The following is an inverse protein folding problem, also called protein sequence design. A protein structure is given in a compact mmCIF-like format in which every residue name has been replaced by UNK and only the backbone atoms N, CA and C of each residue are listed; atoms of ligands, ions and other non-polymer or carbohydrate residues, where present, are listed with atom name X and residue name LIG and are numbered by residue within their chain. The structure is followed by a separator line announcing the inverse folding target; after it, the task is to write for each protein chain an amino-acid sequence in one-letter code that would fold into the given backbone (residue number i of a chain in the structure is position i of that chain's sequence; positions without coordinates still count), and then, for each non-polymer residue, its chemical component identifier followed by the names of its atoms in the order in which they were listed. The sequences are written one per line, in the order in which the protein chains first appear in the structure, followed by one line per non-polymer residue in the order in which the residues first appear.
data_IF_914967001873
#
_entry.id   IF_914967001873
#
_cell.length_a   1.000
_cell.length_b   1.000
_cell.length_c   1.000
_cell.angle_alpha   90.00
_cell.angle_beta   90.00
_cell.angle_gamma   90.00
#
_symmetry.space_group_name_H-M   'P 1'
#
loop_
_entity.id
_entity.type
_entity.pdbx_description
1 polymer ?
#
# COMPACT_ATOMS: atom_id res chain seq x y z
N UNK A 1 -0.94 -28.71 -12.87
CA UNK A 1 0.49 -27.82 -12.82
C UNK A 1 1.11 -27.31 -11.92
N UNK A 2 2.25 -28.10 -11.68
CA UNK A 2 3.54 -27.65 -10.25
C UNK A 2 3.66 -26.25 -10.83
N UNK A 3 2.75 -25.21 -9.71
CA UNK A 3 2.96 -23.43 -10.03
C UNK A 3 4.37 -23.27 -9.30
N UNK A 4 5.23 -22.81 -9.81
CA UNK A 4 6.17 -22.76 -9.65
C UNK A 4 6.80 -20.98 -9.84
N UNK A 5 7.28 -20.43 -8.74
CA UNK A 5 7.90 -19.06 -9.43
C UNK A 5 8.54 -18.92 -10.48
N UNK A 6 8.11 -17.47 -11.34
CA UNK A 6 8.94 -16.99 -12.41
C UNK A 6 10.56 -17.04 -11.38
N UNK A 7 11.52 -17.56 -11.91
CA UNK A 7 12.84 -16.79 -11.11
C UNK A 7 13.59 -16.23 -12.53
N UNK A 8 14.90 -15.38 -11.95
CA UNK A 8 15.55 -15.67 -13.81
C UNK A 8 15.98 -15.98 -14.60
N UNK A 9 15.80 -17.45 -14.55
CA UNK A 9 15.84 -18.47 -15.83
C UNK A 9 14.82 -18.55 -16.90
N UNK A 10 13.54 -18.72 -16.18
CA UNK A 10 12.56 -18.30 -17.01
C UNK A 10 12.28 -17.22 -17.09
N UNK A 11 12.48 -16.12 -16.82
CA UNK A 11 12.27 -15.14 -17.62
C UNK A 11 13.47 -14.84 -18.91
N UNK A 12 14.46 -15.16 -17.92
CA UNK A 12 15.86 -14.75 -19.57
C UNK A 12 15.20 -16.05 -20.84
N UNK A 13 15.45 -16.86 -20.37
CA UNK A 13 15.11 -18.33 -21.63
C UNK A 13 12.98 -17.83 -22.21
N UNK A 14 12.48 -17.44 -21.94
CA UNK A 14 11.16 -16.97 -22.18
C UNK A 14 11.22 -15.36 -23.15
N UNK A 15 11.73 -14.29 -22.46
CA UNK A 15 11.38 -12.73 -22.64
C UNK A 15 13.03 -12.48 -23.34
N UNK A 16 13.86 -12.32 -22.40
CA UNK A 16 15.00 -11.88 -22.55
C UNK A 16 15.94 -11.94 -23.81
N UNK A 17 16.19 -13.21 -24.12
CA UNK A 17 16.90 -14.34 -25.03
C UNK A 17 16.74 -13.01 -26.65
N UNK A 18 14.96 -12.81 -26.46
CA UNK A 18 14.44 -12.06 -27.66
C UNK A 18 14.15 -10.54 -27.69
N UNK A 19 14.89 -10.10 -26.56
CA UNK A 19 15.37 -8.78 -26.20
C UNK A 19 16.81 -7.70 -26.53
N UNK A 20 17.68 -8.83 -27.61
CA UNK A 20 19.05 -8.41 -27.32
C UNK A 20 19.73 -7.09 -28.00
N UNK A 21 18.61 -6.21 -28.70
CA UNK A 21 18.93 -4.91 -29.36
C UNK A 21 18.22 -4.06 -27.78
N UNK A 22 17.67 -4.40 -26.99
CA UNK A 22 17.22 -3.17 -26.62
C UNK A 22 17.96 -2.97 -25.12
N UNK A 23 17.95 -0.97 -25.28
CA UNK A 23 19.51 -0.48 -24.38
C UNK A 23 18.80 -0.63 -23.33
N UNK A 24 17.74 -0.96 -22.91
CA UNK A 24 17.51 -1.16 -21.18
C UNK A 24 16.06 -1.77 -21.35
N UNK A 25 16.02 -2.52 -20.48
CA UNK A 25 14.81 -3.68 -19.80
C UNK A 25 14.52 -3.13 -18.69
N UNK A 26 13.36 -2.98 -18.12
CA UNK A 26 12.49 -2.32 -17.20
C UNK A 26 11.65 -3.16 -16.78
N UNK A 27 11.02 -3.99 -15.68
CA UNK A 27 9.73 -4.82 -15.64
C UNK A 27 9.68 -4.70 -13.74
N UNK A 28 8.65 -5.45 -13.82
CA UNK A 28 8.23 -5.36 -12.43
C UNK A 28 6.98 -6.67 -12.85
N UNK A 29 7.62 -7.90 -11.69
CA UNK A 29 6.77 -9.26 -12.03
C UNK A 29 6.63 -9.34 -11.14
N UNK A 30 4.66 -9.86 -10.85
CA UNK A 30 3.98 -10.55 -9.73
C UNK A 30 3.95 -11.76 -9.58
N UNK A 31 4.22 -12.70 -8.86
CA UNK A 31 3.80 -14.06 -9.13
C UNK A 31 3.33 -14.40 -7.61
N UNK A 32 2.70 -15.60 -7.37
CA UNK A 32 1.43 -15.87 -6.29
C UNK A 32 1.41 -17.68 -6.85
N UNK A 33 1.97 -17.65 -5.69
CA UNK A 33 1.65 -19.67 -5.68
C UNK A 33 0.38 -20.12 -4.46
N UNK A 34 -0.32 -20.47 -4.60
CA UNK A 34 -1.65 -20.99 -4.09
C UNK A 34 -1.02 -22.38 -3.66
N UNK A 35 -0.56 -22.40 -1.89
CA UNK A 35 -0.31 -23.92 -1.19
C UNK A 35 -1.54 -24.62 -0.74
N UNK A 36 -2.20 -25.22 -1.91
CA UNK A 36 -3.87 -26.07 -1.63
C UNK A 36 -3.24 -27.06 -0.61
N UNK A 37 -1.89 -27.96 -0.53
CA UNK A 37 -1.63 -28.92 0.57
C UNK A 37 -0.06 -29.45 0.95
N UNK A 38 0.45 -28.33 0.12
CA UNK A 38 1.85 -28.46 0.24
C UNK A 38 2.84 -27.26 0.90
N UNK A 39 3.42 -27.30 1.98
CA UNK A 39 4.48 -26.19 2.04
C UNK A 39 5.38 -25.93 1.24
N UNK A 40 5.76 -25.66 0.09
CA UNK A 40 6.83 -25.41 -0.28
C UNK A 40 7.83 -24.27 0.33
N UNK A 41 9.20 -24.31 0.45
CA UNK A 41 9.77 -23.07 1.01
C UNK A 41 10.14 -22.40 -0.22
N UNK A 42 9.28 -21.03 0.54
CA UNK A 42 9.85 -20.10 -0.63
C UNK A 42 11.10 -19.64 -0.82
N UNK A 43 11.42 -19.08 -1.99
CA UNK A 43 12.60 -19.07 -2.37
C UNK A 43 12.78 -17.58 -1.98
N UNK A 44 13.96 -17.53 -1.01
CA UNK A 44 14.51 -16.25 -0.31
C UNK A 44 14.84 -14.63 -1.66
N UNK A 45 14.88 -13.67 -1.29
CA UNK A 45 14.87 -12.68 -2.00
C UNK A 45 16.64 -12.91 -2.01
N UNK A 46 17.33 -13.24 -1.45
CA UNK A 46 18.79 -13.60 -1.90
C UNK A 46 18.89 -14.86 -2.84
N UNK A 47 18.11 -15.97 -2.97
CA UNK A 47 17.76 -16.82 -3.84
C UNK A 47 17.60 -16.41 -5.28
N UNK A 48 15.94 -15.50 -5.21
CA UNK A 48 15.78 -14.65 -6.29
C UNK A 48 16.94 -14.03 -7.13
N UNK A 49 17.31 -13.51 -6.29
CA UNK A 49 18.27 -11.85 -6.53
C UNK A 49 19.44 -12.76 -7.32
N UNK A 50 20.15 -13.71 -6.79
CA UNK A 50 21.22 -14.57 -6.91
C UNK A 50 20.58 -15.05 -8.54
N UNK A 51 19.70 -15.18 -8.98
CA UNK A 51 19.22 -15.88 -10.18
C UNK A 51 19.03 -14.88 -11.16
N UNK A 52 19.36 -13.72 -10.61
CA UNK A 52 19.36 -12.42 -11.73
C UNK A 52 20.98 -12.34 -12.53
N UNK A 53 21.79 -12.14 -11.08
CA UNK A 53 23.23 -11.68 -11.21
C UNK A 53 23.57 -12.98 -11.89
N UNK A 54 23.45 -14.02 -12.15
CA UNK A 54 24.54 -14.81 -12.68
C UNK A 54 23.96 -14.99 -14.54
N UNK A 55 22.81 -14.25 -14.75
CA UNK A 55 23.07 -13.17 -16.26
C UNK A 55 23.48 -11.88 -16.63
N UNK A 56 23.92 -11.43 -16.01
CA UNK A 56 24.72 -10.32 -16.20
C UNK A 56 23.82 -8.96 -15.68
N UNK A 57 22.36 -9.41 -14.95
CA UNK A 57 21.56 -8.15 -14.95
C UNK A 57 21.77 -7.75 -13.52
N UNK A 58 22.77 -6.94 -13.19
CA UNK A 58 23.20 -6.00 -12.08
C UNK A 58 22.09 -5.86 -10.92
N UNK A 59 21.07 -5.40 -11.55
CA UNK A 59 19.96 -4.49 -10.57
C UNK A 59 18.58 -5.11 -10.77
N UNK A 60 18.72 -5.96 -10.08
CA UNK A 60 17.24 -6.31 -9.92
C UNK A 60 17.43 -6.89 -8.24
N UNK A 61 15.74 -6.82 -7.40
CA UNK A 61 15.83 -6.69 -6.22
C UNK A 61 14.02 -7.17 -6.30
N UNK A 62 13.78 -8.45 -5.01
CA UNK A 62 12.84 -8.98 -4.76
C UNK A 62 12.45 -8.94 -3.27
N UNK A 63 10.87 -8.98 -3.14
CA UNK A 63 10.24 -8.81 -2.03
C UNK A 63 9.69 -9.92 -1.66
N UNK A 64 9.77 -11.45 -1.18
CA UNK A 64 8.82 -12.55 -0.85
C UNK A 64 8.15 -12.71 0.25
N UNK A 65 6.65 -12.92 0.56
CA UNK A 65 5.95 -12.83 1.60
C UNK A 65 5.48 -14.39 1.38
N UNK A 66 4.60 -14.99 2.75
CA UNK A 66 3.78 -15.69 2.77
C UNK A 66 2.46 -15.13 3.16
N UNK A 67 1.50 -15.32 2.66
CA UNK A 67 0.20 -14.89 3.13
C UNK A 67 -0.17 -16.18 3.81
N UNK A 68 -0.77 -15.38 5.13
CA UNK A 68 -1.26 -16.55 6.42
C UNK A 68 -2.34 -17.25 6.17
N UNK A 69 -3.36 -17.02 5.41
CA UNK A 69 -4.46 -17.93 4.44
C UNK A 69 -4.65 -17.46 3.46
N UNK A 70 -5.47 -17.84 2.75
CA UNK A 70 -5.48 -19.08 1.73
C UNK A 70 -3.45 -18.88 1.82
N UNK A 71 -2.70 -20.46 2.32
CA UNK A 71 -1.53 -20.40 2.35
C UNK A 71 -0.79 -19.88 0.70
N UNK A 72 -0.76 -18.35 0.75
CA UNK A 72 -0.21 -17.86 -0.60
C UNK A 72 0.75 -17.56 -0.76
N UNK A 73 2.19 -17.94 -1.27
CA UNK A 73 3.32 -17.09 -1.39
C UNK A 73 3.04 -16.15 -2.54
N UNK A 74 3.49 -15.11 -2.28
CA UNK A 74 3.30 -13.94 -3.20
C UNK A 74 5.21 -13.34 -3.24
N UNK A 75 5.63 -13.45 -4.35
CA UNK A 75 7.18 -12.79 -4.79
C UNK A 75 6.60 -11.62 -5.51
N UNK A 76 7.43 -10.31 -5.25
CA UNK A 76 7.62 -9.19 -6.46
C UNK A 76 8.73 -9.27 -6.85
N UNK A 77 9.13 -8.91 -8.20
CA UNK A 77 10.85 -9.10 -8.52
C UNK A 77 10.65 -8.09 -9.68
N UNK A 78 11.72 -7.02 -9.19
CA UNK A 78 11.93 -5.85 -10.14
C UNK A 78 12.92 -5.12 -10.64
N UNK A 79 13.48 -4.34 -11.74
CA UNK A 79 14.27 -3.51 -11.91
C UNK A 79 14.69 -2.68 -11.10
N UNK A 80 16.00 -2.20 -10.49
CA UNK A 80 16.35 -0.84 -9.94
C UNK A 80 16.98 0.00 -11.13
N UNK A 81 17.12 1.45 -10.85
CA UNK A 81 15.89 1.90 -9.91
C UNK A 81 14.35 1.62 -10.38
N UNK A 82 12.94 1.45 -9.77
CA UNK A 82 11.70 1.28 -10.02
C UNK A 82 11.50 2.18 -10.65
N UNK A 83 11.04 1.47 -11.95
CA UNK A 83 10.33 2.32 -12.92
C UNK A 83 8.76 2.43 -13.17
N UNK A 84 8.01 1.88 -12.09
CA UNK A 84 6.60 2.57 -12.91
C UNK A 84 6.14 3.23 -11.76
N UNK A 85 5.16 4.14 -12.23
CA UNK A 85 3.95 5.23 -11.34
C UNK A 85 2.87 3.98 -10.48
N UNK A 86 3.21 3.12 -10.39
CA UNK A 86 2.40 2.10 -9.34
C UNK A 86 2.73 0.84 -8.32
N UNK A 87 2.54 0.59 -7.44
CA UNK A 87 2.62 -0.58 -6.65
C UNK A 87 1.58 -0.93 -5.99
N UNK A 88 1.44 -2.25 -6.00
CA UNK A 88 0.12 -2.85 -5.92
C UNK A 88 0.69 -4.40 -4.81
N UNK A 89 0.07 -4.53 -3.87
CA UNK A 89 0.13 -5.91 -2.86
C UNK A 89 1.45 -5.42 -1.97
N UNK A 90 1.09 -4.37 -1.51
CA UNK A 90 2.34 -4.31 -0.36
C UNK A 90 1.96 -4.48 0.80
N UNK A 91 2.90 -5.18 1.73
CA UNK A 91 2.20 -5.74 2.98
C UNK A 91 2.92 -5.93 4.16
N UNK A 92 3.21 -5.81 5.46
CA UNK A 92 4.22 -6.08 6.57
C UNK A 92 5.14 -6.78 5.98
N UNK A 93 5.51 -7.19 5.25
CA UNK A 93 6.81 -7.98 5.08
C UNK A 93 7.81 -7.40 4.29
N UNK A 94 7.38 -5.90 3.80
CA UNK A 94 8.08 -5.02 3.03
C UNK A 94 9.16 -4.18 3.36
N UNK A 95 10.03 -4.35 3.38
CA UNK A 95 11.59 -3.98 3.60
C UNK A 95 12.15 -2.49 4.08
N UNK A 96 11.37 -2.01 2.93
CA UNK A 96 12.03 -0.84 2.51
C UNK A 96 12.21 -0.32 1.03
N UNK A 97 12.55 0.85 0.63
CA UNK A 97 13.49 1.42 -0.21
C UNK A 97 12.64 2.18 -0.97
N UNK A 98 13.76 3.30 -1.88
CA UNK A 98 13.16 4.45 -2.70
C UNK A 98 12.57 4.65 -3.63
N UNK A 99 11.43 4.41 -3.99
CA UNK A 99 9.77 4.58 -5.20
C UNK A 99 9.62 5.86 -5.79
N UNK A 100 10.63 7.10 -5.76
CA UNK A 100 10.90 8.12 -6.32
C UNK A 100 9.22 8.12 -7.71
N UNK A 101 9.21 7.45 -8.55
CA UNK A 101 8.32 6.94 -9.50
C UNK A 101 6.54 7.28 -9.18
N UNK A 102 6.40 5.91 -8.02
CA UNK A 102 5.03 5.66 -7.77
C UNK A 102 4.43 6.59 -7.10
N UNK A 103 2.93 7.23 -7.68
CA UNK A 103 1.97 7.76 -7.32
C UNK A 103 1.11 7.19 -6.75
N UNK A 104 0.97 5.57 -7.48
CA UNK A 104 -0.34 4.56 -6.34
C UNK A 104 0.21 3.75 -5.85
N UNK A 105 -0.36 3.55 -4.52
CA UNK A 105 0.17 2.25 -4.06
C UNK A 105 -0.96 1.74 -3.39
N UNK A 106 -1.29 0.29 -3.47
CA UNK A 106 -2.39 -0.83 -3.07
C UNK A 106 -2.00 -1.42 -1.49
N UNK A 107 -1.72 -1.24 -0.47
CA UNK A 107 -1.59 -2.09 0.28
C UNK A 107 -2.50 -2.79 0.90
N UNK A 108 -2.38 -4.13 1.21
CA UNK A 108 -3.36 -5.27 1.62
C UNK A 108 -2.14 -6.20 2.78
N UNK A 109 -2.43 -6.31 3.85
CA UNK A 109 -2.46 -7.48 5.20
C UNK A 109 -3.43 -8.11 5.79
N UNK A 110 -2.84 -9.32 6.14
CA UNK A 110 -4.18 -9.75 7.36
C UNK A 110 -3.03 -9.72 8.40
N UNK A 111 -2.25 -8.71 8.82
CA UNK A 111 -1.55 -8.56 10.05
C UNK A 111 -2.11 -6.94 10.00
N UNK A 112 -1.91 -6.25 11.18
CA UNK A 112 -2.24 -4.90 11.24
C UNK A 112 -1.03 -4.05 10.46
N UNK A 113 -1.19 -3.11 10.06
CA UNK A 113 -0.42 -2.38 9.78
C UNK A 113 0.26 -0.77 11.05
N UNK A 114 1.14 -1.28 11.65
CA UNK A 114 1.82 -0.52 12.72
C UNK A 114 1.75 1.56 12.23
N UNK A 115 2.04 2.23 13.00
CA UNK A 115 2.29 3.51 13.21
C UNK A 115 4.10 4.13 12.03
N UNK A 116 4.91 2.78 12.77
CA UNK A 116 6.08 3.07 12.28
C UNK A 116 6.43 2.43 10.71
N UNK A 117 4.88 1.68 10.41
CA UNK A 117 5.11 1.39 8.87
C UNK A 117 4.75 2.40 8.03
N UNK A 118 3.56 3.22 8.25
CA UNK A 118 3.55 4.21 7.29
C UNK A 118 4.46 5.11 7.53
N UNK A 119 5.26 5.27 8.72
CA UNK A 119 6.10 6.01 8.35
C UNK A 119 7.55 5.59 7.27
N UNK A 120 7.38 4.50 7.58
CA UNK A 120 8.41 3.73 6.34
C UNK A 120 7.83 4.13 5.09
N UNK A 121 6.59 3.75 4.41
CA UNK A 121 5.88 4.35 3.34
C UNK A 121 6.05 5.65 3.10
N UNK A 122 6.01 6.37 3.90
CA UNK A 122 6.12 7.89 3.92
C UNK A 122 7.57 8.58 3.06
N UNK A 123 8.60 7.89 3.57
CA UNK A 123 9.90 7.91 2.74
C UNK A 123 10.34 7.08 1.92
N UNK A 124 9.45 6.39 1.62
CA UNK A 124 10.12 5.16 0.51
C UNK A 124 9.10 5.97 -1.02
N UNK A 125 7.98 6.04 0.03
CA UNK A 125 6.98 6.67 -1.75
C UNK A 125 6.72 8.22 -1.54
N UNK A 126 7.90 8.75 -1.52
CA UNK A 126 7.92 10.53 -1.22
C UNK A 126 7.15 11.20 -1.91
N UNK A 127 6.72 10.51 -3.02
CA UNK A 127 5.55 11.36 -4.27
C UNK A 127 3.85 10.84 -4.42
N UNK A 128 3.92 10.11 -3.58
CA UNK A 128 2.68 9.24 -3.02
C UNK A 128 1.17 10.33 -3.24
N UNK A 129 0.87 10.11 -4.23
CA UNK A 129 -0.65 11.04 -4.40
C UNK A 129 -1.90 10.05 -4.07
N UNK A 130 -1.98 8.52 -4.62
CA UNK A 130 -3.63 7.69 -4.34
C UNK A 130 -2.94 6.39 -3.18
N UNK A 131 -3.43 6.34 -1.83
CA UNK A 131 -3.48 5.44 -1.40
C UNK A 131 -4.60 4.43 -1.17
N UNK A 132 -4.50 3.50 -1.24
CA UNK A 132 -5.48 2.16 -0.89
C UNK A 132 -4.81 1.01 0.25
N UNK A 133 -5.86 1.27 1.34
CA UNK A 133 -5.67 0.38 2.59
C UNK A 133 -6.36 -0.26 2.30
N UNK A 134 -6.55 -1.63 2.53
CA UNK A 134 -7.25 -2.53 2.76
C UNK A 134 -7.05 -3.63 4.27
N UNK A 135 -6.72 -3.31 5.15
CA UNK A 135 -6.81 -3.88 6.45
C UNK A 135 -7.44 -3.62 7.80
N UNK A 136 -8.19 -4.64 7.77
CA UNK A 136 -9.33 -5.13 8.85
C UNK A 136 -8.67 -5.29 10.39
N UNK A 137 -7.59 -5.40 10.41
CA UNK A 137 -7.37 -5.66 12.17
C UNK A 137 -6.70 -4.76 12.43
N UNK A 138 -7.24 -4.22 13.78
CA UNK A 138 -6.78 -3.12 14.45
C UNK A 138 -5.43 -2.31 14.64
N UNK A 139 -4.89 -1.31 14.93
CA UNK A 139 -3.39 -1.54 15.39
C UNK A 139 -3.05 -1.82 16.97
N UNK A 140 -2.26 -2.30 17.25
CA UNK A 140 -1.81 -2.57 18.44
C UNK A 140 -1.32 -1.53 19.40
N UNK A 141 -0.24 -0.66 18.45
CA UNK A 141 0.42 0.35 19.54
C UNK A 141 -0.20 2.11 19.27
N UNK A 142 -1.23 1.99 18.78
CA UNK A 142 -2.26 3.40 19.06
C UNK A 142 -1.39 4.51 20.02
N UNK A 143 -1.29 4.29 21.04
CA UNK A 143 -0.53 5.12 21.91
C UNK A 143 0.87 5.80 22.01
N UNK A 144 1.59 5.00 21.58
CA UNK A 144 3.45 5.34 21.34
C UNK A 144 3.78 6.00 20.53
N UNK A 145 3.29 6.69 19.60
CA UNK A 145 3.78 7.47 18.58
C UNK A 145 3.27 8.52 18.38
N UNK A 146 4.62 9.74 18.41
CA UNK A 146 4.14 11.04 18.69
C UNK A 146 4.59 11.64 17.51
N UNK A 147 5.07 10.99 16.09
CA UNK A 147 5.79 11.18 15.03
C UNK A 147 4.52 11.40 14.17
N UNK A 148 4.47 12.39 13.25
CA UNK A 148 3.15 12.99 12.21
C UNK A 148 4.04 12.04 11.08
N UNK A 149 2.97 11.20 10.59
CA UNK A 149 2.95 10.52 9.18
C UNK A 149 2.89 12.16 8.39
N UNK A 150 3.54 11.69 7.32
CA UNK A 150 3.76 12.80 6.27
C UNK A 150 3.71 12.04 4.48
N UNK A 151 2.18 12.44 4.03
CA UNK A 151 1.91 12.41 2.48
C UNK A 151 1.94 13.77 2.04
N UNK A 152 2.83 14.67 1.91
CA UNK A 152 2.38 15.61 0.61
C UNK A 152 2.31 15.78 0.21
N UNK A 153 1.70 14.88 -1.31
CA UNK A 153 1.22 14.78 -2.30
C UNK A 153 0.33 13.73 -2.25
N UNK A 154 -0.12 13.58 -1.31
CA UNK A 154 -1.94 12.28 -0.79
C UNK A 154 -2.60 13.43 -1.69
N UNK A 155 -3.54 12.96 -2.46
CA UNK A 155 -4.69 13.20 -2.98
C UNK A 155 -5.97 12.81 -2.71
N UNK A 156 -5.50 11.25 -2.98
CA UNK A 156 -7.13 10.36 -3.02
C UNK A 156 -6.29 9.03 -1.96
N UNK A 157 -7.50 9.14 -0.94
CA UNK A 157 -7.17 8.00 0.02
C UNK A 157 -8.43 6.77 -0.01
N UNK A 158 -8.10 5.93 -0.23
CA UNK A 158 -9.66 4.98 -0.06
C UNK A 158 -8.83 3.92 1.63
N UNK A 159 -10.25 3.53 2.32
CA UNK A 159 -10.37 3.30 3.36
C UNK A 159 -11.52 2.08 3.83
N UNK A 160 -11.94 2.04 2.64
CA UNK A 160 -13.43 1.34 2.66
C UNK A 160 -13.34 -0.03 3.61
N UNK A 161 -12.22 -0.51 3.33
CA UNK A 161 -11.82 -2.21 3.84
C UNK A 161 -11.34 -2.09 4.88
N UNK A 162 -10.88 -1.03 5.76
CA UNK A 162 -10.07 -1.08 6.69
C UNK A 162 -10.73 -0.94 8.30
N UNK A 163 -10.18 -1.28 9.48
CA UNK A 163 -10.05 -0.87 11.10
C UNK A 163 -10.34 0.75 10.56
N UNK A 164 -11.16 1.02 12.14
CA UNK A 164 -11.24 2.71 12.50
C UNK A 164 -9.91 3.15 13.14
N UNK A 165 -9.05 2.14 13.51
CA UNK A 165 -7.70 2.97 14.04
C UNK A 165 -6.80 3.27 12.73
N UNK A 166 -7.38 3.08 11.30
CA UNK A 166 -6.32 3.63 10.24
C UNK A 166 -6.87 5.29 9.61
N UNK A 167 -8.67 5.27 10.21
CA UNK A 167 -9.18 6.38 9.56
C UNK A 167 -8.57 7.54 11.07
N UNK A 168 -8.63 6.65 11.97
CA UNK A 168 -8.09 7.83 12.83
C UNK A 168 -6.76 8.08 12.84
N UNK A 169 -5.76 7.58 12.20
CA UNK A 169 -4.62 7.94 11.85
C UNK A 169 -4.45 8.79 11.15
N UNK A 170 -5.08 8.48 9.46
CA UNK A 170 -5.18 9.68 8.49
C UNK A 170 -5.87 10.60 8.69
N UNK A 171 -7.28 10.57 9.22
CA UNK A 171 -7.86 11.87 9.28
C UNK A 171 -7.95 12.67 10.05
N UNK A 172 -7.20 12.53 11.30
CA UNK A 172 -7.19 12.86 12.79
C UNK A 172 -5.87 14.41 11.94
N UNK A 173 -6.06 15.60 12.28
CA UNK A 173 -4.69 16.38 12.45
C UNK A 173 -3.71 16.04 13.47
N UNK A 174 -4.38 15.02 14.36
CA UNK A 174 -2.50 15.43 15.35
C UNK A 174 -2.15 13.91 14.44
N UNK A 175 -2.31 13.62 13.92
CA UNK A 175 -1.80 12.27 13.62
C UNK A 175 -0.83 12.48 11.83
N UNK A 176 -1.73 13.01 11.42
CA UNK A 176 -1.15 13.43 9.92
C UNK A 176 -1.16 14.89 9.73
N UNK A 177 0.26 15.07 9.37
CA UNK A 177 0.30 16.70 8.72
C UNK A 177 -0.20 16.79 7.47
N UNK A 178 -1.37 17.37 7.92
CA UNK A 178 -1.65 18.60 6.54
C UNK A 178 -2.00 18.10 4.92
N UNK A 179 -2.46 16.52 4.68
CA UNK A 179 -2.25 15.93 3.50
C UNK A 179 -3.24 16.69 2.63
N UNK A 180 -2.62 16.88 1.34
CA UNK A 180 -3.66 17.62 -0.09
C UNK A 180 -4.82 16.62 -0.43
N UNK A 181 -5.65 16.24 0.56
CA UNK A 181 -6.70 15.07 0.40
C UNK A 181 -7.97 15.76 -0.62
N UNK A 182 -8.13 15.68 -1.43
CA UNK A 182 -9.33 15.84 -2.24
C UNK A 182 -10.31 14.73 -2.35
N UNK A 183 -10.21 13.49 -2.47
CA UNK A 183 -11.21 12.48 -2.49
C UNK A 183 -10.73 11.70 -1.48
N UNK A 184 -11.41 10.79 -0.92
CA UNK A 184 -11.12 10.39 0.08
C UNK A 184 -12.78 9.35 -0.10
N UNK A 185 -12.12 8.04 0.16
CA UNK A 185 -13.41 6.76 -0.31
C UNK A 185 -13.21 6.02 1.30
N UNK A 186 -14.56 5.88 1.71
CA UNK A 186 -14.69 5.26 3.53
C UNK A 186 -15.67 4.71 3.72
N UNK A 187 -15.62 4.09 4.62
CA UNK A 187 -16.92 3.12 5.57
C UNK A 187 -17.43 4.44 6.00
N UNK A 188 -19.11 4.64 5.95
CA UNK A 188 -19.47 5.08 6.23
C UNK A 188 -20.04 5.28 8.20
N UNK A 189 -19.78 3.98 8.72
CA UNK A 189 -19.57 3.67 9.84
C UNK A 189 -18.52 4.33 10.41
N UNK A 190 -17.74 4.07 10.20
CA UNK A 190 -16.27 4.27 10.60
C UNK A 190 -15.99 5.94 10.42
N UNK A 191 -16.66 6.66 9.91
CA UNK A 191 -16.68 8.12 9.44
C UNK A 191 -17.80 8.54 10.76
N UNK A 192 -18.88 7.74 10.76
CA UNK A 192 -19.50 8.54 11.64
C UNK A 192 -18.41 8.04 13.49
N UNK A 193 -18.12 7.01 13.16
CA UNK A 193 -17.33 6.41 15.04
C UNK A 193 -16.38 7.81 15.20
N UNK A 194 -15.47 7.98 14.27
CA UNK A 194 -14.39 8.88 14.45
C UNK A 194 -14.89 10.46 14.45
N UNK A 195 -15.87 10.86 14.05
CA UNK A 195 -16.46 12.13 14.41
C UNK A 195 -17.74 12.02 15.28
N UNK A 196 -18.05 11.24 16.10
CA UNK A 196 -18.96 11.07 17.21
C UNK A 196 -20.57 11.44 16.01
N UNK A 197 -20.53 10.60 15.12
CA UNK A 197 -22.19 11.06 14.62
C UNK A 197 -22.13 13.16 14.38
N UNK A 198 -21.11 13.44 14.18
CA UNK A 198 -20.82 14.64 13.89
C UNK A 198 -20.80 15.69 14.77
N UNK A 199 -20.71 14.93 15.67
CA UNK A 199 -20.46 16.61 17.12
C UNK A 199 -19.02 16.31 17.15
N UNK A 200 -18.22 16.03 16.98
CA UNK A 200 -16.93 15.99 17.80
C UNK A 200 -16.66 17.91 16.69
N UNK A 201 -15.90 18.64 17.32
CA UNK A 201 -15.41 19.80 16.43
C UNK A 201 -14.95 19.09 14.91
N UNK A 202 -15.13 19.79 13.92
CA UNK A 202 -14.19 19.78 12.70
C UNK A 202 -12.70 20.06 12.56
N UNK A 203 -12.66 21.18 13.40
CA UNK A 203 -11.26 21.33 13.14
C UNK A 203 -10.24 20.68 13.36
N UNK A 204 -10.58 19.82 14.34
CA UNK A 204 -9.72 18.40 14.83
C UNK A 204 -9.23 17.42 13.10
N UNK A 205 -9.95 17.59 12.05
CA UNK A 205 -10.18 16.67 10.44
C UNK A 205 -9.22 17.18 9.98
N UNK A 206 -8.53 16.42 8.88
CA UNK A 206 -8.03 16.77 7.64
C UNK A 206 -9.27 16.62 6.36
N UNK A 207 -10.49 17.58 6.85
CA UNK A 207 -11.42 17.51 5.80
C UNK A 207 -11.97 18.48 4.97
N UNK A 208 -10.55 19.70 5.10
CA UNK A 208 -11.28 21.30 4.67
C UNK A 208 -10.89 21.25 3.33
N UNK A 209 -10.70 20.39 2.39
CA UNK A 209 -9.92 20.05 1.15
C UNK A 209 -10.91 18.79 0.23
N UNK A 210 -11.03 18.37 0.87
CA UNK A 210 -12.44 17.47 -0.15
C UNK A 210 -13.20 17.89 -0.83
N UNK A 211 -13.09 17.52 -1.70
CA UNK A 211 -13.84 17.86 -2.90
C UNK A 211 -14.79 16.66 -3.55
N UNK A 212 -14.42 15.48 -3.05
CA UNK A 212 -15.04 13.88 -3.34
C UNK A 212 -15.20 12.89 -2.20
N UNK A 213 -16.32 12.62 -1.51
CA UNK A 213 -16.43 11.84 -0.38
C UNK A 213 -17.25 10.61 -0.83
N UNK A 214 -16.69 9.72 -1.21
CA UNK A 214 -17.30 8.44 -1.63
C UNK A 214 -17.54 6.99 -0.19
N UNK A 215 -19.08 6.68 -0.17
CA UNK A 215 -19.45 5.97 0.95
C UNK A 215 -19.77 4.80 0.46
N UNK A 216 -19.48 3.52 0.86
CA UNK A 216 -19.79 2.62 0.64
C UNK A 216 -20.83 2.21 0.89
N UNK A 217 -22.19 2.73 1.51
CA UNK A 217 -23.90 3.09 1.87
C UNK A 217 -24.16 4.13 1.24
N UNK A 218 -25.70 4.13 0.98
CA UNK A 218 -26.36 5.65 0.86
C UNK A 218 -26.48 6.08 2.65
N UNK A 219 -26.46 7.55 2.59
CA UNK A 219 -26.92 7.66 3.93
C UNK A 219 -27.40 8.79 3.81
N UNK A 220 -27.93 9.46 4.85
CA UNK A 220 -28.54 11.15 5.06
C UNK A 220 -27.86 11.63 5.29
N UNK A 221 -27.18 13.31 4.82
CA UNK A 221 -26.77 14.14 5.28
C UNK A 221 -27.05 14.45 6.85
N UNK A 222 -25.99 14.45 8.28
CA UNK A 222 -26.66 15.00 9.01
C UNK A 222 -26.62 16.68 9.23
N UNK A 223 -26.88 16.78 10.28
CA UNK A 223 -27.25 18.39 10.70
C UNK A 223 -25.74 19.54 10.27
N UNK A 224 -24.64 18.80 10.95
CA UNK A 224 -23.33 19.45 10.62
C UNK A 224 -22.56 19.04 9.50
N UNK A 225 -23.54 17.74 8.52
CA UNK A 225 -22.51 17.69 7.71
C UNK A 225 -21.26 18.64 6.64
N UNK A 226 -22.06 19.58 6.67
CA UNK A 226 -21.33 20.74 5.68
C UNK A 226 -20.44 21.38 6.69
N UNK A 227 -20.31 21.46 7.85
CA UNK A 227 -19.23 21.89 8.71
C UNK A 227 -17.80 20.89 8.90
N UNK A 228 -18.25 19.89 8.54
CA UNK A 228 -16.85 19.03 8.05
C UNK A 228 -16.55 18.89 6.80
N UNK A 229 -17.34 19.12 5.71
CA UNK A 229 -17.05 18.72 4.20
C UNK A 229 -17.75 19.96 3.61
N UNK A 230 -17.03 21.51 3.80
CA UNK A 230 -17.37 22.75 3.53
C UNK A 230 -17.36 23.11 2.13
N UNK A 231 -16.96 21.57 1.11
CA UNK A 231 -16.50 21.94 -0.29
C UNK A 231 -17.32 20.73 -1.23
N UNK A 232 -18.31 20.22 -0.27
CA UNK A 232 -19.66 19.36 -0.74
C UNK A 232 -20.66 19.60 -0.55
#
# INVERSE_FOLDING_TARGET
MDSTYIDGYQLYDQFLIYLTQSKKFTFYIKTEVSFQTVRFELPTNEDIQRSFIGRRYPRVTSYAYTQSVPFDGVCHIYSLPYGFEYFVDLDNSFQGGLFKKVRLLKMNDRISFEHNFFDLISQDFPFLEFLYIDNNCPQKDIQHSSALIKFPYLTYLTLEYTHVDYVQLFLLKQNMYRPRLLNLSINYKSLITITNNFTIDPTYFNFDQLKSLDLDESFVRPENFHQYFPLL
#
